data_IF_122326387281
#
_entry.id   IF_122326387281
#
_cell.length_a   1.000
_cell.length_b   1.000
_cell.length_c   1.000
_cell.angle_alpha   90.00
_cell.angle_beta   90.00
_cell.angle_gamma   90.00
#
_symmetry.space_group_name_H-M   'P 1'
#
loop_
_entity.id
_entity.type
_entity.pdbx_description
1 polymer ?
#
# COMPACT_ATOMS: atom_id res chain seq x y z
N UNK A 1 49.79 -4.81 21.10
CA UNK A 1 50.12 -3.53 20.50
C UNK A 1 49.67 -3.55 19.24
N UNK A 2 48.54 -1.97 19.29
CA UNK A 2 47.56 -2.19 18.26
C UNK A 2 48.41 -1.70 16.94
N UNK A 3 48.05 -2.15 15.43
CA UNK A 3 48.41 -2.50 14.36
C UNK A 3 48.63 -1.07 13.29
N UNK A 4 47.80 -0.05 14.14
CA UNK A 4 47.51 1.57 14.22
C UNK A 4 48.88 2.23 14.75
N UNK A 5 49.22 1.93 16.38
CA UNK A 5 50.64 1.93 16.82
C UNK A 5 51.65 1.67 15.79
N UNK A 6 52.01 0.44 15.53
CA UNK A 6 52.89 -0.06 14.83
C UNK A 6 53.29 0.96 13.75
N UNK A 7 52.22 0.95 12.93
CA UNK A 7 52.52 1.50 11.80
C UNK A 7 52.74 3.25 11.89
N UNK A 8 52.67 3.90 13.07
CA UNK A 8 53.17 5.01 13.41
C UNK A 8 54.15 4.98 14.03
N UNK A 9 54.99 4.29 14.42
CA UNK A 9 56.05 4.02 14.80
C UNK A 9 57.03 3.95 13.67
N UNK A 10 56.63 3.46 12.03
CA UNK A 10 57.70 3.32 11.27
C UNK A 10 56.95 4.12 10.23
N UNK A 11 56.13 5.08 10.57
CA UNK A 11 56.37 6.56 9.61
C UNK A 11 57.23 7.04 10.36
N UNK A 12 57.09 7.44 11.91
CA UNK A 12 58.49 8.23 12.50
C UNK A 12 59.53 7.55 12.24
N UNK A 13 60.16 6.41 12.04
CA UNK A 13 61.44 6.39 12.22
C UNK A 13 61.53 6.36 10.63
N UNK A 14 60.54 6.23 9.21
CA UNK A 14 61.21 6.78 8.29
C UNK A 14 61.27 8.53 7.75
N UNK A 15 60.87 8.88 8.75
CA UNK A 15 60.89 10.37 8.74
C UNK A 15 62.19 11.03 9.53
N UNK A 16 62.52 10.06 10.66
CA UNK A 16 63.92 10.25 10.90
C UNK A 16 65.00 10.09 10.21
N UNK A 17 64.66 8.89 9.36
CA UNK A 17 65.87 8.27 8.36
C UNK A 17 65.97 9.55 6.97
N UNK A 18 65.44 10.34 7.25
CA UNK A 18 65.15 11.31 6.32
C UNK A 18 65.98 12.36 6.20
N UNK A 19 66.37 12.88 7.75
CA UNK A 19 67.20 13.92 8.15
C UNK A 19 68.73 13.49 8.22
N UNK A 20 69.10 14.21 7.25
CA UNK A 20 71.10 14.07 6.97
C UNK A 20 71.59 14.23 8.03
N UNK A 21 72.11 12.84 8.44
CA UNK A 21 72.93 12.76 10.18
C UNK A 21 74.20 14.31 10.05
N UNK A 22 74.30 14.90 9.89
CA UNK A 22 75.22 16.31 10.02
C UNK A 22 74.29 17.43 10.30
N UNK A 23 73.21 17.76 10.47
CA UNK A 23 72.84 18.52 11.45
C UNK A 23 73.14 18.71 12.34
N UNK A 24 74.30 20.00 12.73
CA UNK A 24 74.09 20.28 13.88
C UNK A 24 73.25 20.88 14.71
N UNK A 25 72.42 20.61 14.86
CA UNK A 25 71.00 20.87 15.65
C UNK A 25 71.27 22.03 16.86
N UNK A 26 71.42 23.32 16.76
CA UNK A 26 71.85 24.06 17.98
C UNK A 26 70.63 24.39 18.64
N UNK A 27 70.44 23.73 20.07
CA UNK A 27 69.31 23.27 20.82
C UNK A 27 68.73 24.68 21.25
N UNK A 28 68.89 25.65 20.76
CA UNK A 28 68.05 27.15 21.16
C UNK A 28 67.20 27.70 19.62
N UNK A 29 66.83 27.49 18.85
CA UNK A 29 65.95 27.99 17.94
C UNK A 29 64.37 28.21 18.84
N UNK A 30 64.23 29.33 18.54
CA UNK A 30 63.14 29.81 18.96
C UNK A 30 61.66 29.95 17.68
N UNK A 31 62.45 29.30 16.53
CA UNK A 31 61.78 28.53 15.33
C UNK A 31 62.28 27.52 14.76
N UNK A 32 61.79 26.51 15.46
CA UNK A 32 62.21 25.35 14.96
C UNK A 32 61.32 25.05 13.79
N UNK A 33 61.83 24.06 12.55
CA UNK A 33 61.49 23.51 11.53
C UNK A 33 60.15 22.53 11.81
N UNK A 34 59.05 22.35 11.23
CA UNK A 34 58.09 21.07 11.69
C UNK A 34 57.93 20.54 10.73
N UNK A 35 57.93 19.25 10.31
CA UNK A 35 57.74 18.37 9.22
C UNK A 35 56.79 17.71 9.46
N UNK A 36 55.56 17.47 8.61
CA UNK A 36 54.29 17.18 8.62
C UNK A 36 54.33 15.80 7.65
N UNK A 37 53.45 14.71 8.06
CA UNK A 37 53.66 13.36 7.03
C UNK A 37 52.69 14.10 6.06
N UNK A 38 51.35 14.44 5.89
CA UNK A 38 51.19 15.41 4.52
C UNK A 38 50.61 16.79 5.22
N UNK A 39 50.28 17.72 4.19
CA UNK A 39 50.51 19.26 4.44
C UNK A 39 48.53 19.08 3.47
N UNK A 40 48.22 18.23 2.78
CA UNK A 40 46.84 17.89 2.61
C UNK A 40 46.01 16.93 2.58
N UNK A 41 44.60 17.11 2.94
CA UNK A 41 43.96 15.36 2.90
C UNK A 41 42.25 15.51 2.61
N UNK A 42 42.33 14.34 1.43
CA UNK A 42 40.80 14.25 1.39
C UNK A 42 40.01 13.17 2.12
N UNK A 43 39.11 13.17 3.09
CA UNK A 43 38.32 12.20 3.84
C UNK A 43 37.16 12.04 3.35
N UNK A 44 36.73 11.16 4.12
CA UNK A 44 34.97 11.00 4.15
C UNK A 44 34.70 11.07 5.57
N UNK A 45 33.18 11.41 6.08
CA UNK A 45 33.07 11.44 7.03
C UNK A 45 32.78 10.28 7.66
N UNK A 46 33.62 10.16 9.28
CA UNK A 46 33.52 9.02 9.71
C UNK A 46 35.37 8.66 9.57
N UNK A 47 35.69 8.80 8.75
CA UNK A 47 37.46 8.59 8.44
C UNK A 47 38.04 9.03 9.26
N UNK A 48 39.25 8.34 9.73
CA UNK A 48 40.22 8.81 10.90
C UNK A 48 41.56 8.76 10.35
N UNK A 49 42.73 9.51 10.58
CA UNK A 49 44.08 9.08 10.31
C UNK A 49 44.84 9.72 10.98
N UNK A 50 46.38 9.63 11.27
CA UNK A 50 47.35 10.21 11.92
C UNK A 50 48.01 11.12 11.49
N UNK A 51 48.09 12.89 11.00
CA UNK A 51 48.58 13.20 11.44
C UNK A 51 50.16 13.34 11.89
N UNK A 52 50.95 12.43 11.40
CA UNK A 52 52.51 13.01 12.32
C UNK A 52 53.11 13.98 11.92
N UNK A 53 54.19 14.90 13.13
CA UNK A 53 54.52 15.65 13.22
C UNK A 53 55.92 15.45 14.12
N UNK A 54 57.09 15.87 13.41
CA UNK A 54 58.65 16.25 13.82
C UNK A 54 59.08 17.55 14.07
N UNK A 55 59.29 18.04 14.89
CA UNK A 55 60.27 19.07 15.43
C UNK A 55 61.23 18.96 15.05
N UNK A 56 62.11 19.91 14.72
CA UNK A 56 63.68 20.01 14.40
C UNK A 56 64.25 19.76 15.79
N UNK A 57 63.79 20.29 16.70
CA UNK A 57 64.46 20.75 18.27
C UNK A 57 64.00 19.37 19.23
N UNK A 58 63.20 18.28 18.61
CA UNK A 58 63.32 17.35 19.47
C UNK A 58 61.75 17.28 20.14
N UNK A 59 60.91 18.50 20.00
CA UNK A 59 59.80 18.91 20.96
C UNK A 59 58.44 18.11 20.33
N UNK A 60 57.96 17.66 21.28
CA UNK A 60 56.20 17.70 20.78
C UNK A 60 55.06 18.87 20.18
N UNK A 61 55.21 18.50 18.99
CA UNK A 61 54.05 19.78 18.57
C UNK A 61 53.16 19.52 19.01
N UNK A 62 52.06 20.72 19.60
CA UNK A 62 50.61 20.77 19.87
C UNK A 62 49.71 20.97 17.99
N UNK A 63 48.50 20.29 18.35
CA UNK A 63 47.73 20.40 17.46
C UNK A 63 46.20 21.12 17.41
N UNK A 64 45.84 21.27 16.68
CA UNK A 64 44.71 22.49 17.14
C UNK A 64 44.07 22.17 15.51
N UNK A 65 42.51 21.79 15.40
CA UNK A 65 41.55 22.09 14.15
C UNK A 65 40.92 23.69 14.88
N UNK A 66 41.13 24.65 13.39
CA UNK A 66 40.26 25.51 12.86
C UNK A 66 38.75 25.14 12.83
N UNK A 67 38.36 24.37 12.85
CA UNK A 67 36.87 24.08 12.55
C UNK A 67 36.73 22.36 13.11
N UNK A 68 36.52 22.37 14.99
CA UNK A 68 36.25 21.13 15.10
C UNK A 68 35.31 20.19 14.52
N UNK A 69 33.84 21.26 14.39
CA UNK A 69 32.96 21.15 13.93
C UNK A 69 33.46 19.76 12.25
N UNK A 70 33.99 20.89 11.19
CA UNK A 70 34.03 19.91 10.23
C UNK A 70 34.97 18.70 10.04
N UNK A 71 36.51 18.76 11.09
CA UNK A 71 37.68 17.59 11.61
C UNK A 71 37.79 18.04 12.85
N UNK A 72 37.80 17.02 13.74
CA UNK A 72 38.75 17.62 15.13
C UNK A 72 39.73 16.91 15.17
N UNK A 73 40.87 16.98 16.00
CA UNK A 73 42.17 16.44 16.19
C UNK A 73 42.34 16.10 17.80
N UNK A 74 43.50 15.09 17.83
CA UNK A 74 43.84 14.76 19.15
C UNK A 74 45.03 15.70 19.76
N UNK A 75 45.47 15.82 21.09
CA UNK A 75 46.74 15.61 20.92
C UNK A 75 47.88 14.72 20.51
N UNK A 76 47.60 13.56 20.30
CA UNK A 76 48.35 12.49 19.23
C UNK A 76 48.45 12.89 17.99
N UNK A 77 47.09 14.05 17.40
CA UNK A 77 47.66 14.09 15.90
C UNK A 77 46.85 13.34 15.30
N UNK A 78 45.80 12.44 15.86
CA UNK A 78 43.94 11.64 15.14
C UNK A 78 43.73 12.99 14.70
N UNK A 79 43.19 12.55 13.53
CA UNK A 79 42.22 13.42 12.78
C UNK A 79 41.16 12.61 12.23
N UNK A 80 39.97 13.50 12.93
CA UNK A 80 38.76 12.46 12.44
C UNK A 80 37.41 13.68 11.80
N UNK A 81 37.63 13.11 11.00
CA UNK A 81 36.42 14.17 10.03
C UNK A 81 35.15 13.53 10.00
N UNK A 82 34.17 14.87 10.64
CA UNK A 82 33.01 15.15 11.36
C UNK A 82 32.01 15.70 10.35
N UNK A 83 32.09 16.52 9.17
CA UNK A 83 31.11 17.20 8.93
C UNK A 83 31.47 17.77 7.35
N UNK A 84 31.09 17.52 6.29
CA UNK A 84 31.79 18.32 5.01
C UNK A 84 31.95 19.45 5.20
N UNK A 85 33.31 19.91 4.42
CA UNK A 85 33.59 21.49 4.48
C UNK A 85 35.14 21.17 4.48
N UNK A 86 35.95 22.38 4.48
CA UNK A 86 37.26 22.49 4.96
C UNK A 86 37.63 23.15 6.02
N UNK A 87 38.97 22.25 6.37
CA UNK A 87 39.25 22.92 7.57
C UNK A 87 40.92 22.70 7.16
N UNK A 88 41.75 23.58 8.45
CA UNK A 88 43.03 23.20 8.83
C UNK A 88 43.12 22.66 9.84
N UNK A 89 44.26 21.82 9.83
CA UNK A 89 44.92 21.39 11.56
C UNK A 89 46.53 21.77 11.59
N UNK A 90 46.50 23.11 12.46
CA UNK A 90 47.63 23.97 12.74
C UNK A 90 48.34 22.98 13.59
N UNK A 91 49.54 23.10 13.51
CA UNK A 91 50.31 22.28 13.93
C UNK A 91 51.55 23.04 14.45
N UNK A 92 51.77 23.30 16.22
CA UNK A 92 52.47 24.49 16.43
C UNK A 92 53.64 23.95 17.16
N UNK A 93 54.72 24.66 17.34
CA UNK A 93 56.02 24.30 17.90
C UNK A 93 57.00 25.96 18.50
N UNK A 94 56.64 26.13 19.90
CA UNK A 94 57.03 27.31 19.44
C UNK A 94 56.69 28.59 19.09
N UNK A 95 57.34 29.05 18.19
CA UNK A 95 56.59 30.27 17.26
C UNK A 95 56.49 29.73 16.36
N UNK A 96 56.66 28.76 15.45
CA UNK A 96 56.63 28.14 14.11
C UNK A 96 55.11 27.59 14.50
N UNK A 97 54.09 27.84 13.36
CA UNK A 97 53.59 27.02 12.95
C UNK A 97 52.82 27.07 11.34
N UNK A 98 52.93 25.38 11.27
CA UNK A 98 52.43 25.11 9.93
C UNK A 98 51.00 24.31 9.84
N UNK A 99 50.83 23.79 8.92
CA UNK A 99 49.08 23.74 8.75
C UNK A 99 48.86 22.69 7.65
N UNK A 100 48.17 21.67 7.75
CA UNK A 100 47.54 20.15 7.10
C UNK A 100 46.13 20.73 6.74
N UNK A 101 46.11 21.33 5.28
CA UNK A 101 44.75 21.23 4.42
C UNK A 101 43.83 20.16 5.03
N UNK A 102 42.46 19.73 5.67
CA UNK A 102 41.50 18.74 5.57
C UNK A 102 40.32 19.35 4.67
N UNK A 103 39.98 18.54 3.78
CA UNK A 103 38.78 18.59 3.05
C UNK A 103 38.09 17.36 3.59
N UNK A 104 36.84 17.76 3.90
CA UNK A 104 35.73 16.20 4.13
C UNK A 104 34.40 16.74 3.33
N UNK A 105 34.67 15.55 2.17
CA UNK A 105 33.39 15.27 1.24
C UNK A 105 31.64 15.07 1.60
N UNK A 106 31.38 15.50 0.85
CA UNK A 106 29.49 15.20 1.56
C UNK A 106 29.38 13.96 0.86
N UNK A 107 28.80 13.06 1.42
CA UNK A 107 28.33 11.48 1.15
C UNK A 107 27.53 11.56 0.39
N UNK A 108 27.77 10.75 -0.50
CA UNK A 108 27.10 10.56 -1.64
C UNK A 108 26.20 9.11 -1.34
N UNK A 109 24.99 9.72 -2.02
CA UNK A 109 23.69 8.39 -1.81
C UNK A 109 23.14 8.14 -3.37
N UNK A 110 23.45 6.79 -3.78
CA UNK A 110 22.72 6.10 -4.79
C UNK A 110 21.63 5.13 -4.35
N UNK A 111 20.56 5.52 -5.06
CA UNK A 111 19.18 4.28 -4.95
C UNK A 111 19.30 3.46 -6.16
N UNK A 112 18.84 2.67 -6.14
CA UNK A 112 18.52 1.36 -7.03
C UNK A 112 17.62 2.44 -7.92
N UNK A 113 16.63 3.16 -7.64
CA UNK A 113 15.81 3.89 -8.81
C UNK A 113 15.23 4.90 -7.94
N UNK A 114 14.83 6.07 -8.59
CA UNK A 114 14.67 7.42 -8.86
C UNK A 114 12.87 7.81 -8.60
N UNK A 115 12.46 6.41 -9.52
CA UNK A 115 10.58 6.74 -9.45
C UNK A 115 10.71 4.76 -9.14
N UNK A 116 9.53 4.78 -8.22
CA UNK A 116 8.91 2.94 -8.87
C UNK A 116 7.32 3.66 -8.88
N UNK A 117 6.54 2.84 -9.30
CA UNK A 117 5.05 2.39 -9.69
C UNK A 117 4.73 1.33 -9.05
N UNK A 118 4.51 0.94 -8.21
CA UNK A 118 3.68 0.03 -7.64
C UNK A 118 2.12 -0.27 -7.34
N UNK A 119 1.36 -1.25 -7.10
CA UNK A 119 -0.32 -1.67 -6.55
C UNK A 119 -0.15 -1.13 -5.28
N UNK A 120 -1.79 -1.06 -4.66
CA UNK A 120 -1.89 -1.16 -3.44
C UNK A 120 -1.36 -2.71 -2.33
N UNK A 121 -0.77 -2.74 -1.16
CA UNK A 121 -0.41 -3.62 -0.92
C UNK A 121 0.76 -4.31 -1.53
N UNK A 122 1.66 -3.49 -2.59
CA UNK A 122 2.55 -4.26 -3.17
C UNK A 122 4.05 -3.16 -2.52
N UNK A 123 4.98 -4.20 -2.50
CA UNK A 123 6.29 -3.97 -1.96
C UNK A 123 7.32 -3.59 -2.71
N UNK A 124 8.02 -2.88 -2.58
CA UNK A 124 9.47 -2.44 -3.41
C UNK A 124 9.95 -2.41 -2.50
N UNK A 125 11.56 -3.03 -2.55
CA UNK A 125 12.86 -2.76 -2.11
C UNK A 125 13.74 -1.83 -2.86
N UNK A 126 13.87 -0.57 -1.68
CA UNK A 126 14.58 0.56 -2.35
C UNK A 126 15.82 0.27 -1.89
N UNK A 127 16.95 -0.41 -2.94
CA UNK A 127 17.87 -0.39 -2.29
C UNK A 127 19.00 0.94 -2.51
N UNK A 128 19.75 1.30 -1.36
CA UNK A 128 20.50 2.15 -1.23
C UNK A 128 21.98 1.80 -0.86
N UNK A 129 22.76 2.57 -2.11
CA UNK A 129 24.63 2.49 -1.45
C UNK A 129 24.80 4.01 -1.22
N UNK A 130 25.91 4.21 -0.37
CA UNK A 130 26.65 4.90 0.22
C UNK A 130 27.78 5.25 0.16
N UNK A 131 28.54 6.59 -0.12
CA UNK A 131 29.91 6.79 0.61
C UNK A 131 30.46 6.48 1.74
N UNK A 132 29.93 6.30 2.74
CA UNK A 132 30.47 6.61 4.16
C UNK A 132 29.38 5.29 5.07
N UNK A 133 29.85 5.06 5.85
CA UNK A 133 29.13 3.73 6.59
C UNK A 133 27.97 4.75 7.58
N UNK A 134 28.03 5.52 7.68
CA UNK A 134 26.89 6.50 8.41
C UNK A 134 25.48 5.86 8.06
N UNK A 135 24.54 6.08 9.55
CA UNK A 135 23.57 5.29 9.28
C UNK A 135 22.01 6.00 8.34
N UNK A 136 21.65 5.06 7.25
CA UNK A 136 20.28 5.27 6.37
C UNK A 136 19.44 5.26 7.21
N UNK A 137 18.34 6.49 6.69
CA UNK A 137 17.07 6.70 7.68
C UNK A 137 16.23 6.82 6.56
N UNK A 138 14.96 6.49 6.26
CA UNK A 138 13.91 6.63 5.38
C UNK A 138 12.93 7.44 5.89
N UNK A 139 12.42 8.35 5.54
CA UNK A 139 11.28 8.87 5.58
C UNK A 139 9.83 9.32 4.47
N UNK A 140 8.94 9.07 4.33
CA UNK A 140 7.69 9.10 3.41
C UNK A 140 7.01 10.69 3.62
N UNK A 141 6.87 11.56 2.44
CA UNK A 141 6.31 12.68 3.14
C UNK A 141 4.70 12.44 3.02
N UNK A 142 4.18 11.28 2.46
CA UNK A 142 2.66 11.06 2.87
C UNK A 142 2.47 9.28 2.96
N UNK A 143 2.06 8.92 4.12
CA UNK A 143 2.31 8.13 4.91
C UNK A 143 0.78 7.05 4.43
N UNK A 144 0.10 8.00 4.23
CA UNK A 144 -1.80 7.60 3.64
C UNK A 144 -1.32 6.92 2.33
N UNK A 145 -0.56 6.93 1.70
CA UNK A 145 -0.02 6.96 -0.13
C UNK A 145 1.24 5.40 0.50
N UNK A 146 2.35 5.85 0.79
CA UNK A 146 2.76 5.01 0.41
C UNK A 146 3.67 4.66 1.81
N UNK A 147 3.69 4.11 2.64
CA UNK A 147 4.87 3.85 3.79
C UNK A 147 6.54 3.07 3.48
N UNK A 148 7.18 3.51 4.14
CA UNK A 148 8.36 2.85 4.05
C UNK A 148 9.39 2.67 5.22
N UNK A 149 10.09 1.29 5.42
CA UNK A 149 10.19 0.65 6.99
C UNK A 149 12.14 0.98 7.17
N UNK A 150 12.40 0.86 8.01
CA UNK A 150 13.57 1.22 8.56
C UNK A 150 14.87 0.24 7.30
N UNK A 151 14.14 -0.79 6.77
CA UNK A 151 15.21 -1.31 5.91
C UNK A 151 14.65 -0.68 4.56
N UNK A 152 14.55 -0.02 4.30
CA UNK A 152 13.74 0.72 2.77
C UNK A 152 13.00 0.03 1.86
N UNK A 153 12.18 -0.95 2.38
CA UNK A 153 11.05 -1.61 2.21
C UNK A 153 10.01 -0.54 2.19
N UNK A 154 9.36 -0.14 0.56
CA UNK A 154 8.52 0.89 0.39
C UNK A 154 6.86 -0.27 -0.23
N UNK A 155 6.01 -0.02 0.26
CA UNK A 155 4.81 -0.41 0.77
C UNK A 155 3.65 0.45 0.53
N UNK A 156 3.11 0.04 -0.76
CA UNK A 156 1.62 0.97 -1.48
C UNK A 156 0.64 1.27 -0.20
N UNK A 157 -0.37 1.96 0.07
CA UNK A 157 -1.34 2.30 1.33
C UNK A 157 -2.63 2.86 0.36
N UNK A 158 -2.47 3.28 -0.69
CA UNK A 158 -3.66 3.75 -1.40
C UNK A 158 -2.89 4.71 -3.00
N UNK A 159 -4.45 4.48 -3.72
CA UNK A 159 -3.88 4.92 -5.31
C UNK A 159 -3.14 6.78 -4.84
N UNK A 160 -2.46 7.21 -5.53
CA UNK A 160 -1.87 8.78 -5.27
C UNK A 160 -0.20 8.51 -5.86
N UNK A 161 0.92 10.13 -5.29
CA UNK A 161 2.21 9.90 -5.35
C UNK A 161 2.39 10.56 -3.73
N UNK A 162 3.60 9.58 -3.74
CA UNK A 162 4.90 10.16 -2.54
C UNK A 162 5.73 10.41 -2.74
N UNK A 163 6.81 10.61 -2.14
CA UNK A 163 8.55 10.64 -2.26
C UNK A 163 8.78 10.22 -0.84
N UNK A 164 9.72 9.09 -0.99
CA UNK A 164 10.58 8.78 -0.24
C UNK A 164 11.92 9.52 -0.15
N UNK A 165 12.05 10.10 0.94
CA UNK A 165 13.46 10.74 1.51
C UNK A 165 14.33 10.01 1.82
N UNK A 166 15.43 9.44 1.48
CA UNK A 166 16.60 8.62 1.95
C UNK A 166 17.49 9.83 2.74
N UNK A 167 17.84 9.51 3.87
CA UNK A 167 19.04 10.65 4.49
C UNK A 167 19.80 9.63 4.68
N UNK A 168 21.50 10.04 4.77
CA UNK A 168 22.34 9.61 5.32
C UNK A 168 23.53 10.77 5.74
N UNK A 169 24.19 10.86 6.59
CA UNK A 169 24.75 12.06 7.18
C UNK A 169 23.89 13.81 7.20
N UNK A 170 24.78 14.56 6.40
CA UNK A 170 23.49 15.97 6.16
C UNK A 170 23.33 15.54 4.68
N UNK A 171 23.20 14.61 3.87
CA UNK A 171 22.98 14.28 2.46
C UNK A 171 21.45 13.52 2.52
N UNK A 172 20.90 14.51 1.66
CA UNK A 172 19.05 12.98 1.46
C UNK A 172 18.94 13.44 -0.14
N UNK A 173 18.29 12.18 -0.65
CA UNK A 173 17.76 12.20 -1.74
C UNK A 173 16.32 11.60 -1.51
N UNK A 174 15.71 11.78 -2.62
CA UNK A 174 14.46 11.32 -2.71
C UNK A 174 14.00 9.99 -3.82
N UNK A 175 13.03 9.17 -3.97
CA UNK A 175 12.17 8.45 -4.67
C UNK A 175 11.02 8.51 -4.51
N UNK A 176 10.53 8.49 -5.91
CA UNK A 176 9.16 9.38 -6.62
C UNK A 176 8.68 7.89 -6.31
N UNK A 177 7.25 7.75 -5.87
CA UNK A 177 6.43 6.94 -5.45
C UNK A 177 5.17 6.80 -6.33
N UNK A 178 4.75 6.10 -7.28
CA UNK A 178 3.27 6.31 -7.54
C UNK A 178 2.65 4.75 -7.10
N UNK A 179 1.69 4.89 -6.28
CA UNK A 179 0.34 3.94 -6.27
C UNK A 179 -0.61 3.99 -7.31
N UNK A 180 -0.30 2.85 -8.17
CA UNK A 180 -1.69 3.09 -8.92
C UNK A 180 -3.05 2.54 -8.64
N UNK A 181 -4.04 3.51 -9.80
CA UNK A 181 -5.25 3.30 -9.09
C UNK A 181 -5.74 1.98 -9.97
N UNK A 182 -6.18 1.37 -9.06
CA UNK A 182 -6.81 -0.32 -9.37
C UNK A 182 -7.87 -0.13 -10.72
N UNK A 183 -7.57 -1.35 -11.62
CA UNK A 183 -8.75 -1.41 -12.98
C UNK A 183 -9.49 -2.49 -11.84
N UNK A 184 -10.77 -2.31 -12.39
CA UNK A 184 -11.87 -3.06 -11.68
C UNK A 184 -12.74 -3.39 -12.87
N UNK A 185 -13.05 -4.80 -13.33
CA UNK A 185 -13.88 -5.31 -14.28
C UNK A 185 -14.78 -6.44 -13.49
N UNK A 186 -16.08 -5.94 -13.73
CA UNK A 186 -17.40 -7.04 -13.36
C UNK A 186 -17.76 -8.29 -13.90
N UNK A 187 -17.16 -9.29 -13.56
CA UNK A 187 -18.23 -10.83 -14.31
C UNK A 187 -19.17 -11.45 -13.61
N UNK A 188 -20.50 -11.42 -14.24
CA UNK A 188 -21.17 -10.80 -15.06
C UNK A 188 -21.20 -9.14 -15.11
N UNK A 189 -21.31 -8.50 -16.03
CA UNK A 189 -21.43 -6.96 -16.13
C UNK A 189 -23.03 -6.84 -15.72
N UNK A 190 -23.90 -7.65 -16.08
CA UNK A 190 -25.39 -7.56 -15.73
C UNK A 190 -25.92 -8.92 -15.28
N UNK A 191 -27.12 -9.03 -14.17
CA UNK A 191 -28.05 -10.48 -14.08
C UNK A 191 -29.12 -10.34 -14.57
N UNK A 192 -30.01 -11.06 -14.82
CA UNK A 192 -31.23 -11.33 -15.31
C UNK A 192 -31.66 -12.61 -14.38
N UNK A 193 -32.64 -12.42 -13.26
CA UNK A 193 -33.50 -13.55 -12.35
C UNK A 193 -34.29 -13.46 -12.08
N UNK A 194 -34.56 -14.82 -11.63
CA UNK A 194 -36.24 -14.49 -10.58
C UNK A 194 -36.36 -14.51 -9.58
N UNK A 195 -36.84 -14.14 -8.81
CA UNK A 195 -37.51 -14.17 -7.18
C UNK A 195 -36.75 -15.56 -6.35
N UNK A 196 -35.82 -15.26 -5.64
CA UNK A 196 -35.23 -16.78 -4.63
C UNK A 196 -34.13 -16.99 -5.87
N UNK A 197 -33.41 -16.97 -6.71
CA UNK A 197 -32.31 -17.36 -7.38
C UNK A 197 -31.14 -16.52 -6.96
N UNK A 198 -30.00 -16.96 -7.14
CA UNK A 198 -28.73 -16.52 -6.27
C UNK A 198 -27.88 -16.79 -7.98
N UNK A 199 -27.31 -15.90 -7.85
CA UNK A 199 -25.57 -16.08 -9.02
C UNK A 199 -24.85 -15.22 -8.30
N UNK A 200 -23.20 -15.28 -8.80
CA UNK A 200 -22.56 -15.23 -8.01
C UNK A 200 -22.02 -13.78 -9.26
N UNK A 201 -21.29 -12.20 -8.69
CA UNK A 201 -20.70 -11.44 -9.84
C UNK A 201 -19.06 -11.56 -8.58
N UNK A 202 -18.09 -12.08 -9.91
CA UNK A 202 -16.91 -11.30 -9.60
C UNK A 202 -16.26 -10.57 -10.06
N UNK A 203 -15.25 -10.21 -9.47
CA UNK A 203 -14.74 -8.85 -9.95
C UNK A 203 -13.22 -9.23 -10.10
N UNK A 204 -12.20 -8.93 -11.30
CA UNK A 204 -10.91 -8.66 -11.71
C UNK A 204 -10.60 -7.13 -10.87
N UNK A 205 -9.54 -7.46 -9.86
CA UNK A 205 -8.99 -6.05 -10.10
C UNK A 205 -7.26 -6.56 -9.95
N UNK A 206 -7.21 -5.43 -10.52
CA UNK A 206 -5.31 -5.15 -10.40
C UNK A 206 -4.88 -5.43 -9.80
N UNK A 207 -5.20 -4.76 -8.15
CA UNK A 207 -4.09 -4.56 -7.16
C UNK A 207 -4.77 -5.42 -6.46
N UNK A 208 -5.25 -6.70 -6.53
CA UNK A 208 -6.47 -8.33 -5.67
C UNK A 208 -6.43 -7.42 -4.28
N UNK A 209 -6.83 -6.35 -4.43
CA UNK A 209 -7.98 -5.75 -3.51
C UNK A 209 -9.24 -6.27 -3.16
N UNK A 210 -9.99 -6.99 -2.53
CA UNK A 210 -11.31 -7.01 -2.28
C UNK A 210 -12.14 -6.30 -2.70
N UNK A 211 -13.33 -6.40 -3.32
CA UNK A 211 -14.08 -4.90 -3.27
C UNK A 211 -15.32 -4.83 -2.30
N UNK A 212 -15.51 -3.85 -1.73
CA UNK A 212 -16.92 -3.66 -1.23
C UNK A 212 -18.27 -3.57 -1.74
N UNK A 213 -19.02 -4.92 -1.58
CA UNK A 213 -20.34 -4.96 -1.88
C UNK A 213 -21.56 -4.16 -1.53
N UNK A 214 -22.19 -3.67 -2.22
CA UNK A 214 -23.19 -2.64 -1.68
C UNK A 214 -24.42 -2.83 -2.94
N UNK A 215 -25.69 -3.31 -2.72
CA UNK A 215 -26.80 -3.19 -3.71
C UNK A 215 -27.82 -1.83 -2.85
N UNK A 216 -27.84 -0.38 -4.20
CA UNK A 216 -28.84 0.58 -4.47
C UNK A 216 -30.26 -0.02 -3.72
N UNK A 217 -30.69 -0.96 -4.13
CA UNK A 217 -31.86 -1.40 -3.98
C UNK A 217 -32.08 -2.92 -2.67
N UNK A 218 -31.73 -3.49 -1.59
CA UNK A 218 -31.48 -4.54 -1.04
C UNK A 218 -32.82 -5.10 -0.92
N UNK A 219 -34.21 -4.54 -1.10
CA UNK A 219 -35.70 -5.48 -0.99
C UNK A 219 -35.89 -5.78 -2.32
N UNK A 220 -34.91 -5.43 -3.31
CA UNK A 220 -34.75 -6.16 -5.20
C UNK A 220 -34.02 -7.19 -5.13
N UNK A 221 -32.61 -7.05 -5.14
CA UNK A 221 -31.96 -7.59 -5.21
C UNK A 221 -30.87 -7.46 -4.03
N UNK A 222 -30.31 -8.34 -2.63
CA UNK A 222 -29.22 -8.19 -2.16
C UNK A 222 -27.83 -9.00 -2.57
N UNK A 223 -26.77 -8.31 -2.26
CA UNK A 223 -25.40 -8.60 -2.21
C UNK A 223 -24.82 -9.00 -0.87
N UNK A 224 -23.90 -10.17 -0.70
CA UNK A 224 -23.12 -10.64 0.48
C UNK A 224 -21.50 -9.90 0.00
N UNK A 225 -21.02 -10.02 0.79
CA UNK A 225 -19.58 -9.86 1.24
C UNK A 225 -17.96 -10.13 -0.29
N UNK A 226 -19.02 -11.82 -0.57
CA UNK A 226 -18.40 -12.43 -1.34
C UNK A 226 -19.25 -12.61 -3.00
N UNK A 227 -20.03 -11.25 -3.09
CA UNK A 227 -20.17 -10.66 -4.46
C UNK A 227 -21.76 -11.86 -4.75
N UNK A 228 -21.96 -12.58 -3.78
CA UNK A 228 -23.28 -13.22 -4.32
C UNK A 228 -24.74 -12.63 -3.94
N UNK A 229 -25.23 -12.19 -5.54
CA UNK A 229 -26.46 -12.10 -5.75
C UNK A 229 -27.76 -12.58 -5.11
N UNK A 230 -28.61 -12.26 -4.30
CA UNK A 230 -30.17 -13.24 -4.19
C UNK A 230 -31.27 -12.13 -4.36
N UNK A 231 -32.06 -12.32 -5.44
CA UNK A 231 -32.71 -11.72 -6.12
C UNK A 231 -34.28 -11.93 -5.09
N UNK A 232 -34.40 -11.31 -4.60
CA UNK A 232 -36.23 -10.87 -3.66
C UNK A 232 -37.51 -9.82 -4.11
N UNK A 233 -37.20 -9.12 -4.75
CA UNK A 233 -38.44 -8.89 -5.38
C UNK A 233 -38.05 -8.60 -6.94
N UNK A 234 -39.35 -8.31 -7.46
CA UNK A 234 -39.10 -7.76 -9.32
C UNK A 234 -39.11 -6.71 -9.11
N UNK A 235 -37.98 -6.41 -9.95
CA UNK A 235 -37.66 -5.12 -9.96
C UNK A 235 -36.37 -4.72 -10.84
N UNK A 236 -35.62 -3.26 -10.39
CA UNK A 236 -33.90 -3.62 -11.14
C UNK A 236 -33.18 -3.11 -9.88
N UNK A 237 -32.18 -3.43 -9.56
CA UNK A 237 -30.91 -3.10 -8.63
C UNK A 237 -29.77 -2.82 -9.12
N UNK A 238 -29.08 -2.12 -8.31
CA UNK A 238 -28.16 -2.03 -9.00
C UNK A 238 -26.50 -2.30 -7.70
N UNK A 239 -25.96 -3.28 -8.42
CA UNK A 239 -24.40 -3.72 -7.34
C UNK A 239 -23.57 -3.29 -7.90
N UNK A 240 -23.22 -2.27 -6.65
CA UNK A 240 -21.65 -1.71 -7.42
C UNK A 240 -20.60 -2.63 -6.11
N UNK A 241 -19.39 -2.51 -6.62
CA UNK A 241 -18.29 -2.74 -6.01
C UNK A 241 -17.16 -2.17 -6.08
N UNK A 242 -16.43 -1.67 -4.80
CA UNK A 242 -16.38 -0.70 -4.93
C UNK A 242 -14.30 -1.11 -4.35
N UNK A 243 -13.63 -0.26 -4.94
CA UNK A 243 -12.01 -0.72 -4.27
C UNK A 243 -11.37 0.39 -4.68
N UNK A 244 -10.83 0.98 -3.72
CA UNK A 244 -9.50 2.09 -3.31
C UNK A 244 -10.32 3.87 -4.52
N UNK A 245 -11.78 3.53 -3.76
CA UNK A 245 -12.59 4.91 -4.42
C UNK A 245 -13.04 4.15 -6.09
N UNK A 246 -12.54 3.68 -6.62
CA UNK A 246 -13.14 2.87 -7.88
C UNK A 246 -14.56 2.37 -8.07
N UNK A 247 -15.46 2.70 -8.46
CA UNK A 247 -16.30 2.05 -8.56
C UNK A 247 -17.54 1.16 -9.89
N UNK A 248 -17.61 0.07 -9.70
CA UNK A 248 -18.32 -0.69 -11.23
C UNK A 248 -19.52 -1.37 -10.70
N UNK A 249 -20.29 -1.06 -11.01
CA UNK A 249 -22.23 -1.58 -11.54
C UNK A 249 -22.42 -2.41 -11.95
N UNK A 250 -22.76 -3.82 -11.25
CA UNK A 250 -23.51 -4.60 -12.68
C UNK A 250 -25.15 -4.51 -12.08
N UNK A 251 -25.79 -3.82 -13.40
CA UNK A 251 -27.47 -3.69 -13.08
C UNK A 251 -27.89 -5.57 -13.20
N UNK A 252 -28.86 -5.75 -11.97
CA UNK A 252 -29.33 -7.03 -11.67
C UNK A 252 -31.13 -6.30 -11.59
N UNK A 253 -31.97 -7.51 -13.22
CA UNK A 253 -32.75 -6.99 -13.19
C UNK A 253 -33.83 -8.14 -12.61
N UNK A 254 -34.42 -8.22 -11.86
CA UNK A 254 -35.58 -9.58 -11.35
C UNK A 254 -36.52 -9.72 -11.78
N UNK A 255 -37.14 -10.42 -12.84
CA UNK A 255 -38.24 -10.63 -13.65
C UNK A 255 -39.10 -10.69 -12.83
N UNK A 256 -40.67 -10.09 -13.49
CA UNK A 256 -41.67 -10.40 -12.92
C UNK A 256 -42.35 -12.05 -13.36
N UNK A 257 -42.50 -12.55 -12.98
CA UNK A 257 -43.17 -14.36 -13.11
C UNK A 257 -44.43 -14.00 -14.19
N UNK A 258 -44.18 -15.68 -15.28
CA UNK A 258 -45.72 -15.35 -16.15
C UNK A 258 -46.14 -16.24 -15.29
N UNK A 259 -47.14 -16.45 -15.31
CA UNK A 259 -48.38 -17.16 -14.21
C UNK A 259 -49.19 -17.66 -15.65
N UNK A 260 -49.49 -19.04 -16.03
CA UNK A 260 -50.23 -19.86 -16.77
C UNK A 260 -51.20 -20.74 -16.02
N UNK A 261 -52.38 -20.88 -16.21
CA UNK A 261 -53.47 -21.62 -15.59
C UNK A 261 -53.81 -22.91 -16.70
N UNK A 262 -54.08 -24.06 -15.90
CA UNK A 262 -54.23 -25.04 -16.91
C UNK A 262 -55.97 -25.08 -17.47
N UNK A 263 -56.72 -23.75 -16.41
CA UNK A 263 -57.89 -23.50 -17.03
C UNK A 263 -58.29 -22.06 -16.84
N UNK A 264 -58.67 -20.82 -17.46
CA UNK A 264 -58.94 -19.91 -17.25
C UNK A 264 -60.48 -19.35 -16.67
N UNK A 265 -61.90 -20.43 -17.10
CA UNK A 265 -62.72 -20.70 -16.51
C UNK A 265 -63.50 -21.97 -16.00
N UNK A 266 -64.26 -22.67 -14.98
CA UNK A 266 -64.85 -23.69 -14.75
C UNK A 266 -66.50 -23.66 -14.38
N UNK A 267 -67.06 -24.78 -14.50
CA UNK A 267 -68.80 -24.68 -14.55
C UNK A 267 -68.57 -26.15 -13.65
N UNK A 268 -68.75 -25.84 -12.18
CA UNK A 268 -69.10 -26.94 -11.13
C UNK A 268 -70.31 -27.27 -10.33
N UNK A 269 -70.67 -28.23 -10.80
CA UNK A 269 -72.17 -28.56 -9.08
C UNK A 269 -71.60 -28.54 -7.47
N UNK A 270 -72.49 -27.96 -6.82
CA UNK A 270 -71.75 -27.95 -4.95
C UNK A 270 -72.16 -29.50 -4.74
N UNK A 271 -70.28 -29.33 -3.67
CA UNK A 271 -69.34 -30.58 -3.83
C UNK A 271 -68.65 -31.01 -4.81
N UNK A 272 -69.00 -30.46 -5.81
CA UNK A 272 -67.75 -30.94 -6.79
C UNK A 272 -65.81 -30.13 -6.15
N UNK A 273 -64.94 -31.20 -6.80
CA UNK A 273 -63.70 -30.90 -6.35
C UNK A 273 -62.78 -30.49 -7.69
N UNK A 274 -62.38 -29.77 -8.01
CA UNK A 274 -60.88 -29.85 -9.26
C UNK A 274 -59.79 -29.26 -9.02
N UNK A 275 -58.49 -29.94 -9.38
CA UNK A 275 -57.38 -29.09 -9.01
C UNK A 275 -57.33 -28.15 -10.16
N UNK A 276 -57.12 -27.02 -10.07
CA UNK A 276 -56.36 -26.02 -11.39
C UNK A 276 -54.86 -26.13 -11.15
N UNK A 277 -53.95 -26.35 -11.82
CA UNK A 277 -52.93 -26.22 -12.26
C UNK A 277 -52.03 -24.98 -12.59
N UNK A 278 -51.18 -23.93 -11.88
CA UNK A 278 -51.05 -22.90 -12.53
C UNK A 278 -49.42 -22.84 -12.84
N UNK A 279 -48.79 -22.85 -13.80
CA UNK A 279 -47.55 -23.24 -13.95
C UNK A 279 -46.91 -21.74 -13.68
N UNK A 280 -45.95 -21.25 -12.58
CA UNK A 280 -45.25 -20.15 -12.38
C UNK A 280 -43.32 -20.22 -13.17
N UNK A 281 -43.29 -19.32 -14.02
CA UNK A 281 -42.03 -18.89 -15.33
C UNK A 281 -40.72 -18.88 -13.63
N UNK A 282 -40.79 -18.21 -12.55
CA UNK A 282 -39.67 -18.12 -11.86
C UNK A 282 -39.66 -19.93 -10.73
N UNK A 283 -40.77 -20.75 -11.20
CA UNK A 283 -40.58 -22.05 -10.74
C UNK A 283 -41.29 -21.82 -8.93
N UNK A 284 -41.60 -20.46 -7.96
CA UNK A 284 -41.63 -20.44 -6.89
C UNK A 284 -43.27 -20.48 -6.80
N UNK A 285 -43.62 -21.39 -5.46
CA UNK A 285 -44.97 -21.94 -5.03
C UNK A 285 -45.93 -20.33 -5.40
N UNK A 286 -46.63 -20.42 -6.20
CA UNK A 286 -48.01 -19.27 -6.13
C UNK A 286 -49.09 -19.25 -5.10
N UNK A 287 -49.25 -17.94 -4.60
CA UNK A 287 -50.71 -17.52 -3.40
C UNK A 287 -51.46 -17.89 -4.09
N UNK A 288 -52.65 -18.68 -3.42
CA UNK A 288 -53.97 -19.13 -3.95
C UNK A 288 -55.15 -18.08 -3.21
N UNK A 289 -55.78 -17.79 -3.43
CA UNK A 289 -57.06 -16.81 -3.05
C UNK A 289 -58.24 -17.13 -3.81
N UNK A 290 -59.45 -17.06 -3.59
CA UNK A 290 -60.86 -17.31 -3.49
C UNK A 290 -61.12 -16.18 -3.11
N UNK A 291 -61.85 -15.02 -4.00
CA UNK A 291 -62.54 -13.83 -3.55
C UNK A 291 -64.32 -14.08 -3.20
N UNK A 292 -64.60 -15.22 -3.25
CA UNK A 292 -66.34 -15.80 -2.59
C UNK A 292 -66.05 -16.96 -1.85
N UNK A 293 -65.22 -17.16 -0.57
CA UNK A 293 -64.87 -18.65 -0.30
C UNK A 293 -66.29 -19.55 0.22
N UNK A 294 -67.71 -18.48 0.28
CA UNK A 294 -69.11 -19.13 -0.25
C UNK A 294 -69.20 -20.14 -0.78
N UNK A 295 -69.01 -19.47 -2.20
CA UNK A 295 -69.50 -20.34 -3.49
C UNK A 295 -67.97 -21.26 -3.90
N UNK A 296 -67.54 -20.92 -3.62
CA UNK A 296 -65.88 -21.30 -3.88
C UNK A 296 -64.78 -21.65 -3.00
N UNK A 297 -64.14 -22.19 -2.58
CA UNK A 297 -63.08 -22.47 -1.97
C UNK A 297 -61.66 -22.81 -2.58
N UNK A 298 -60.36 -22.35 -2.46
CA UNK A 298 -59.14 -23.17 -2.94
C UNK A 298 -58.53 -23.13 -2.18
N UNK A 299 -57.59 -24.82 -2.57
CA UNK A 299 -55.85 -24.57 -1.30
C UNK A 299 -55.01 -24.31 -1.72
N UNK A 300 -54.13 -23.63 -1.13
CA UNK A 300 -52.78 -23.65 -1.56
C UNK A 300 -52.21 -24.42 -2.24
N UNK A 301 -52.85 -25.77 -2.63
CA UNK A 301 -52.39 -26.63 -4.05
C UNK A 301 -53.24 -26.75 -5.16
N UNK A 302 -53.96 -25.58 -5.31
CA UNK A 302 -55.10 -25.21 -6.61
C UNK A 302 -56.33 -26.05 -6.13
N UNK A 303 -56.87 -26.65 -5.30
CA UNK A 303 -58.12 -27.93 -5.57
C UNK A 303 -59.10 -26.93 -4.59
N UNK A 304 -59.82 -26.44 -5.90
CA UNK A 304 -61.13 -26.02 -5.91
C UNK A 304 -62.19 -26.75 -5.58
N UNK A 305 -63.14 -26.24 -4.73
CA UNK A 305 -64.32 -26.69 -4.05
C UNK A 305 -65.30 -26.14 -4.09
N UNK A 306 -66.30 -26.37 -4.99
CA UNK A 306 -67.28 -25.84 -5.15
C UNK A 306 -68.36 -26.60 -4.09
N UNK A 307 -68.81 -25.26 -3.46
CA UNK A 307 -69.80 -24.75 -1.95
C UNK A 307 -71.72 -24.78 -2.39
N UNK A 308 -71.35 -23.36 -2.76
CA UNK A 308 -72.91 -23.33 -3.10
C UNK A 308 -72.95 -22.48 -4.85
N UNK A 309 -74.09 -22.32 -5.36
CA UNK A 309 -74.65 -22.00 -6.59
C UNK A 309 -74.24 -20.18 -6.35
N UNK A 310 -73.42 -20.17 -7.93
CA UNK A 310 -72.85 -18.31 -7.84
C UNK A 310 -71.81 -18.72 -8.45
N UNK A 311 -70.59 -17.51 -8.62
CA UNK A 311 -69.96 -16.93 -9.73
C UNK A 311 -68.63 -16.80 -8.31
N UNK A 312 -67.45 -17.47 -8.07
CA UNK A 312 -66.45 -17.18 -7.47
C UNK A 312 -65.09 -16.91 -8.52
N UNK A 313 -64.27 -16.03 -7.85
CA UNK A 313 -62.61 -15.67 -8.63
C UNK A 313 -61.89 -16.14 -7.98
N UNK A 314 -61.01 -17.05 -8.58
CA UNK A 314 -59.71 -18.14 -8.31
C UNK A 314 -58.85 -17.04 -8.40
N UNK A 315 -57.84 -16.17 -7.42
CA UNK A 315 -56.92 -15.54 -7.83
C UNK A 315 -55.33 -16.02 -7.57
N UNK A 316 -54.48 -16.50 -8.65
CA UNK A 316 -52.89 -16.83 -8.51
C UNK A 316 -52.48 -16.43 -8.33
N UNK A 317 -51.50 -15.49 -7.38
CA UNK A 317 -50.65 -14.52 -7.93
C UNK A 317 -48.76 -14.86 -7.08
N UNK A 318 -47.96 -14.48 -7.72
CA UNK A 318 -46.46 -14.18 -7.23
C UNK A 318 -45.65 -13.67 -7.72
N UNK A 319 -45.19 -12.75 -6.97
CA UNK A 319 -44.19 -11.85 -7.01
C UNK A 319 -44.83 -10.96 -7.64
N UNK A 320 -45.75 -9.69 -7.31
CA UNK A 320 -46.66 -9.25 -8.31
C UNK A 320 -47.62 -9.80 -9.51
N UNK A 321 -47.24 -10.06 -10.38
CA UNK A 321 -47.97 -11.30 -11.10
C UNK A 321 -49.51 -11.98 -10.57
N UNK A 322 -50.35 -11.73 -11.42
CA UNK A 322 -51.70 -12.52 -10.89
C UNK A 322 -52.23 -13.02 -12.14
N UNK A 323 -52.82 -14.19 -12.27
CA UNK A 323 -53.62 -14.86 -13.06
C UNK A 323 -55.01 -15.33 -12.44
N UNK A 324 -56.64 -15.67 -13.05
CA UNK A 324 -57.49 -15.87 -12.82
C UNK A 324 -57.94 -16.76 -13.05
N UNK A 325 -58.87 -17.34 -12.33
CA UNK A 325 -59.82 -18.16 -13.57
C UNK A 325 -61.39 -18.01 -12.83
N UNK A 326 -62.07 -18.02 -13.14
CA UNK A 326 -63.54 -18.06 -12.94
C UNK A 326 -64.21 -19.04 -12.71
N UNK A 327 -65.05 -19.22 -11.30
CA UNK A 327 -65.19 -20.60 -11.25
C UNK A 327 -67.04 -20.21 -11.20
N UNK A 328 -67.93 -20.83 -12.13
CA UNK A 328 -69.41 -20.63 -12.03
C UNK A 328 -69.59 -22.34 -11.00
N UNK A 329 -70.88 -22.15 -9.97
CA UNK A 329 -71.36 -22.98 -9.20
C UNK A 329 -72.91 -22.98 -9.90
N UNK A 330 -73.05 -24.06 -10.73
CA UNK A 330 -74.48 -24.45 -11.01
C UNK A 330 -75.21 -25.61 -10.04
N UNK A 331 -76.61 -24.83 -9.66
CA UNK A 331 -77.67 -26.18 -9.46
C UNK A 331 -77.86 -27.30 -10.22
N UNK A 332 -78.32 -28.20 -9.86
CA UNK A 332 -79.08 -28.98 -11.23
C UNK A 332 -80.37 -28.59 -11.41
#
# INVERSE_FOLDING_TARGET
MNKKFLNLLTLVAILISCIPYNVKVNAASNYPIILLSCYQKTLKIGDSFYLAAVSSNGSIPTFKSTSSKIASVTSLGEVTAKSPGTCKINVKDKRTEISCKITVTKTKIVLSEKSISIEHNESFKLNVTTSTKGDITYKSNKTSVAVVDENGTVTGCKPGDAIISVKADSTTVQCKVKVKTPTVKLNPSSLSMYRGQSAKITAEVSSKINPVWKSNRTSVANVDENGYVTALKHGTALITATVDGIKKICEVTVKPPVIKLSKTSVTLKPGDEITLVANVSSGNTPKWISKKTSVAAVSQKGIIRAKKAGTAIITVSEDGAKAICTVTVKQK
#
